data_IF_336510398305
#
_entry.id   IF_336510398305
#
_cell.length_a   1.000
_cell.length_b   1.000
_cell.length_c   1.000
_cell.angle_alpha   90.00
_cell.angle_beta   90.00
_cell.angle_gamma   90.00
#
_symmetry.space_group_name_H-M   'P 1'
#
loop_
_entity.id
_entity.type
_entity.pdbx_description
1 polymer ?
#
# COMPACT_ATOMS: atom_id res chain seq x y z
N UNK A 1 8.03 19.99 -12.40
CA UNK A 1 8.13 20.84 -11.18
C UNK A 1 6.64 20.60 -10.76
N UNK A 2 6.14 21.46 -12.00
CA UNK A 2 4.17 21.56 -11.74
C UNK A 2 3.67 21.02 -11.34
N UNK A 3 3.85 19.44 -11.83
CA UNK A 3 2.42 18.57 -11.20
C UNK A 3 2.91 18.16 -9.92
N UNK A 4 4.27 18.21 -9.26
CA UNK A 4 3.82 17.91 -8.00
C UNK A 4 3.26 19.30 -7.32
N UNK A 5 3.87 19.95 -7.52
CA UNK A 5 2.80 21.01 -6.49
C UNK A 5 1.34 21.01 -6.87
N UNK A 6 0.99 21.15 -8.23
CA UNK A 6 -0.46 20.80 -8.04
C UNK A 6 -1.37 19.53 -7.42
N UNK A 7 -0.12 18.19 -7.50
CA UNK A 7 -0.88 17.55 -6.51
C UNK A 7 -1.42 17.38 -5.11
N UNK A 8 -0.88 18.46 -4.43
CA UNK A 8 -0.97 18.37 -3.06
C UNK A 8 -2.06 19.63 -3.29
N UNK A 9 -2.88 20.64 -4.03
CA UNK A 9 -3.71 21.32 -4.01
C UNK A 9 -4.87 20.34 -5.22
N UNK A 10 -4.90 19.46 -5.67
CA UNK A 10 -5.53 18.77 -6.81
C UNK A 10 -6.93 18.20 -6.16
N UNK A 11 -7.68 18.59 -7.42
CA UNK A 11 -8.94 18.16 -6.86
C UNK A 11 -9.15 17.06 -7.08
N UNK A 12 -11.05 16.73 -6.90
CA UNK A 12 -11.01 14.88 -7.12
C UNK A 12 -10.67 14.30 -8.37
N UNK A 13 -11.17 14.81 -9.56
CA UNK A 13 -10.79 14.39 -10.95
C UNK A 13 -9.47 14.98 -11.26
N UNK A 14 -8.69 15.69 -10.73
CA UNK A 14 -7.43 15.96 -11.32
C UNK A 14 -6.17 14.70 -9.87
N UNK A 15 -6.67 14.17 -9.19
CA UNK A 15 -6.40 13.33 -8.14
C UNK A 15 -6.55 11.94 -8.79
N UNK A 16 -7.48 11.77 -9.47
CA UNK A 16 -8.20 10.42 -10.03
C UNK A 16 -7.04 10.21 -11.41
N UNK A 17 -6.62 11.77 -11.93
CA UNK A 17 -5.88 11.87 -13.20
C UNK A 17 -4.27 10.87 -12.68
N UNK A 18 -4.26 11.99 -11.44
CA UNK A 18 -2.68 11.72 -11.10
C UNK A 18 -1.89 10.59 -10.69
N UNK A 19 -3.09 9.39 -10.07
CA UNK A 19 -3.40 8.25 -9.37
C UNK A 19 -2.13 7.51 -10.56
N UNK A 20 -2.67 7.28 -11.32
CA UNK A 20 -2.46 6.74 -12.65
C UNK A 20 -1.11 7.22 -13.61
N UNK A 21 -0.43 8.31 -12.78
CA UNK A 21 0.68 9.26 -13.50
C UNK A 21 2.08 7.89 -13.14
N UNK A 22 3.12 7.94 -13.90
CA UNK A 22 3.83 6.85 -14.08
C UNK A 22 4.91 7.39 -13.24
N UNK A 23 5.49 8.54 -12.90
CA UNK A 23 6.26 9.29 -12.06
C UNK A 23 5.76 8.75 -10.16
N UNK A 24 6.92 8.03 -9.71
CA UNK A 24 6.30 8.04 -8.29
C UNK A 24 6.53 9.10 -7.51
N UNK A 25 6.98 10.26 -7.82
CA UNK A 25 6.60 11.61 -6.96
C UNK A 25 5.67 12.27 -7.18
N UNK A 26 5.12 11.81 -8.00
CA UNK A 26 3.18 12.83 -8.09
C UNK A 26 2.42 11.65 -7.05
N UNK A 27 2.95 10.54 -7.43
CA UNK A 27 2.21 9.38 -6.00
C UNK A 27 1.97 9.91 -4.51
N UNK A 28 3.61 10.00 -4.31
CA UNK A 28 4.06 10.57 -3.03
C UNK A 28 3.73 12.09 -2.78
N UNK A 29 3.60 12.65 -3.30
CA UNK A 29 2.99 14.36 -3.55
C UNK A 29 1.57 13.89 -3.02
N UNK A 30 0.84 13.45 -3.71
CA UNK A 30 -0.39 13.03 -3.75
C UNK A 30 -0.97 12.58 -2.04
N UNK A 31 -0.09 11.45 -1.84
CA UNK A 31 -0.44 11.20 -0.47
C UNK A 31 -0.72 12.04 0.61
N UNK A 32 0.25 13.88 0.40
CA UNK A 32 0.12 14.64 1.20
C UNK A 32 -0.81 15.49 0.88
N UNK A 33 -2.00 15.39 0.05
CA UNK A 33 -3.02 16.20 -0.38
C UNK A 33 -4.22 16.17 0.96
N UNK A 34 -4.57 16.90 1.56
CA UNK A 34 -5.45 17.22 2.76
C UNK A 34 -7.13 16.34 2.31
N UNK A 35 -6.96 16.08 1.24
CA UNK A 35 -8.10 15.97 0.46
C UNK A 35 -8.35 14.36 0.26
N UNK A 36 -6.79 13.69 0.46
CA UNK A 36 -6.66 12.46 -0.13
C UNK A 36 -7.62 11.38 1.16
N UNK A 37 -8.18 10.49 0.08
CA UNK A 37 -9.25 9.46 1.21
C UNK A 37 -8.67 8.03 0.71
N UNK A 38 -9.24 7.49 1.68
CA UNK A 38 -8.49 5.70 1.78
C UNK A 38 -8.36 4.85 0.73
N UNK A 39 -9.59 5.60 -0.25
CA UNK A 39 -9.76 4.50 -1.66
C UNK A 39 -8.24 4.71 -2.54
N UNK A 40 -8.17 6.40 -2.22
CA UNK A 40 -7.06 7.07 -3.21
C UNK A 40 -5.75 6.09 -2.56
N UNK A 41 -5.58 6.05 -1.09
CA UNK A 41 -4.70 5.59 -0.70
C UNK A 41 -4.55 4.16 -1.11
N UNK A 42 -5.36 2.97 -1.23
CA UNK A 42 -5.53 2.02 -1.91
C UNK A 42 -5.10 2.07 -3.12
N UNK A 43 -4.97 3.02 -4.00
CA UNK A 43 -4.88 2.96 -5.70
C UNK A 43 -4.02 2.63 -5.53
N UNK A 44 -2.96 4.32 -4.91
CA UNK A 44 -1.48 3.84 -4.92
C UNK A 44 -0.73 2.92 -4.11
N UNK A 45 -1.23 2.24 -2.99
CA UNK A 45 -0.58 0.85 -2.56
C UNK A 45 -0.80 0.02 -3.60
N UNK A 46 -1.53 0.43 -4.36
CA UNK A 46 -1.92 -1.01 -5.59
C UNK A 46 -0.71 -0.90 -6.73
N UNK A 47 -0.38 0.43 -6.51
CA UNK A 47 1.02 1.17 -8.03
C UNK A 47 1.71 -0.14 -8.20
N UNK A 48 1.69 -0.19 -9.34
CA UNK A 48 2.82 -0.70 -10.11
C UNK A 48 4.28 0.25 -9.58
N UNK A 49 4.44 1.69 -9.99
CA UNK A 49 5.21 2.36 -9.48
C UNK A 49 5.40 2.79 -7.75
N UNK A 50 4.67 1.52 -7.32
CA UNK A 50 4.98 1.98 -5.62
C UNK A 50 6.34 1.75 -5.32
N UNK A 51 7.36 2.76 -4.63
CA UNK A 51 8.55 3.04 -3.89
C UNK A 51 8.74 2.45 -2.66
N UNK A 52 9.93 2.42 -2.31
CA UNK A 52 9.63 2.51 -0.26
C UNK A 52 9.86 3.73 0.09
N UNK A 53 9.60 4.97 -0.42
CA UNK A 53 9.08 5.75 0.10
C UNK A 53 7.56 6.13 -0.23
N UNK A 54 7.01 5.42 -0.73
CA UNK A 54 5.21 5.77 -0.77
C UNK A 54 5.04 5.07 -0.10
N UNK A 55 5.40 3.58 0.24
CA UNK A 55 5.30 2.45 1.07
C UNK A 55 5.15 3.03 2.40
N UNK A 56 6.59 3.46 2.65
CA UNK A 56 6.86 4.12 3.88
C UNK A 56 5.80 4.93 4.21
N UNK A 57 5.57 6.17 3.73
CA UNK A 57 4.58 7.33 3.94
C UNK A 57 3.31 6.42 4.12
N UNK A 58 2.66 5.57 3.67
CA UNK A 58 1.22 4.68 3.84
C UNK A 58 1.43 4.46 5.21
N UNK A 59 2.83 3.47 5.31
CA UNK A 59 2.89 2.28 6.81
C UNK A 59 2.73 3.45 7.96
N UNK A 60 3.56 4.79 8.01
CA UNK A 60 3.60 5.26 9.12
C UNK A 60 2.80 6.09 9.56
N UNK A 61 1.31 6.55 8.34
CA UNK A 61 0.09 7.12 8.27
C UNK A 61 -0.79 6.11 9.57
N UNK A 62 -1.55 6.19 10.88
CA UNK A 62 -2.19 5.18 11.40
C UNK A 62 -3.48 5.13 10.98
N UNK A 63 -4.04 6.31 10.47
CA UNK A 63 -4.98 6.26 9.79
C UNK A 63 -5.41 5.42 8.83
N UNK A 64 -4.80 5.22 7.77
CA UNK A 64 -4.23 4.34 6.25
C UNK A 64 -4.27 2.88 6.92
N UNK A 65 -3.51 3.03 8.02
CA UNK A 65 -3.37 1.80 8.78
C UNK A 65 -4.10 0.87 9.13
N UNK A 66 -5.57 1.72 9.70
CA UNK A 66 -6.39 0.70 10.28
C UNK A 66 -7.22 0.11 8.99
N UNK A 67 -7.16 0.62 8.09
CA UNK A 67 -7.92 0.15 6.93
C UNK A 67 -7.72 -1.22 6.40
N UNK A 68 -8.26 -2.31 6.93
CA UNK A 68 -7.80 -3.81 6.03
C UNK A 68 -7.62 -3.84 4.80
N UNK A 69 -8.26 -2.83 3.72
CA UNK A 69 -8.20 -2.79 1.89
C UNK A 69 -6.96 -2.31 2.33
N UNK A 70 -5.96 -1.17 2.48
CA UNK A 70 -4.70 -0.59 2.35
C UNK A 70 -3.60 -1.45 2.76
N UNK A 71 -3.74 -2.18 3.90
CA UNK A 71 -2.93 -3.38 4.27
C UNK A 71 -2.77 -4.13 3.08
N UNK A 72 -4.36 -4.72 2.78
CA UNK A 72 -4.10 -5.52 1.43
C UNK A 72 -3.31 -5.42 0.44
N UNK A 73 -3.59 -4.17 0.50
CA UNK A 73 -3.36 -3.68 -1.12
C UNK A 73 -1.59 -3.54 -0.98
N UNK A 74 -0.94 -3.20 0.42
CA UNK A 74 0.18 -2.96 0.33
C UNK A 74 0.66 -4.52 0.51
N UNK A 75 0.22 -5.46 1.17
CA UNK A 75 1.18 -6.56 1.20
C UNK A 75 0.98 -7.50 -0.02
N UNK A 76 -0.38 -7.25 -0.88
CA UNK A 76 -0.36 -8.15 -1.93
C UNK A 76 1.05 -7.11 -3.53
N UNK A 77 1.63 -6.21 -3.31
CA UNK A 77 2.04 -5.33 -3.96
C UNK A 77 3.08 -5.81 -4.59
N UNK A 78 3.98 -6.53 -5.52
CA UNK A 78 4.55 -7.26 -5.51
C UNK A 78 6.26 -5.90 -5.43
N UNK A 79 6.27 -4.74 -5.22
CA UNK A 79 6.92 -4.10 -5.23
C UNK A 79 7.12 -3.13 -3.72
N UNK A 80 6.16 -4.15 -2.66
CA UNK A 80 6.04 -3.55 -1.09
C UNK A 80 7.43 -4.10 -0.86
N UNK A 81 8.34 -3.14 0.49
CA UNK A 81 9.32 -3.93 0.51
C UNK A 81 9.14 -5.29 2.24
N UNK A 82 9.82 -6.57 1.64
CA UNK A 82 9.58 -7.77 2.41
C UNK A 82 9.27 -6.91 3.72
N UNK A 83 10.04 -6.54 4.63
CA UNK A 83 9.78 -5.81 5.63
C UNK A 83 8.87 -5.55 6.06
N UNK A 84 7.86 -4.50 5.53
CA UNK A 84 6.47 -3.88 5.36
C UNK A 84 5.69 -5.34 5.32
N UNK A 85 5.54 -6.19 4.51
CA UNK A 85 4.81 -7.05 4.46
C UNK A 85 4.88 -7.93 5.29
N UNK A 86 5.79 -8.50 6.16
CA UNK A 86 6.16 -9.31 7.37
C UNK A 86 5.33 -8.44 8.34
N UNK A 87 5.74 -7.50 8.61
CA UNK A 87 4.86 -6.78 9.59
C UNK A 87 3.28 -6.59 9.23
N UNK A 88 2.99 -6.29 8.57
CA UNK A 88 1.37 -6.43 8.10
C UNK A 88 0.78 -7.89 8.02
N UNK A 89 1.36 -8.42 7.65
CA UNK A 89 0.77 -10.05 8.15
C UNK A 89 0.45 -10.42 9.53
N UNK A 90 1.15 -10.37 10.43
CA UNK A 90 -0.03 -10.34 11.77
C UNK A 90 -0.86 -9.83 12.15
N UNK A 91 -1.59 -8.48 11.09
CA UNK A 91 -2.42 -7.98 11.48
C UNK A 91 -3.67 -8.35 10.30
N UNK A 92 -3.45 -9.11 9.72
CA UNK A 92 -4.43 -9.26 9.20
C UNK A 92 -5.46 -10.85 9.86
N UNK A 93 -6.94 -11.00 9.32
CA UNK A 93 -7.53 -12.17 9.75
C UNK A 93 -6.91 -12.87 9.18
N UNK A 94 -7.39 -14.28 9.79
CA UNK A 94 -6.77 -15.65 9.29
C UNK A 94 -7.08 -15.81 8.27
N UNK A 95 -8.63 -15.39 7.53
CA UNK A 95 -8.54 -15.75 6.07
C UNK A 95 -7.87 -15.03 5.01
N UNK A 96 -7.67 -14.61 5.67
CA UNK A 96 -6.09 -13.36 4.28
C UNK A 96 -4.95 -14.15 4.73
N UNK A 97 -4.48 -14.31 5.93
CA UNK A 97 -3.76 -15.11 6.36
C UNK A 97 -3.25 -16.16 5.35
N UNK A 98 -4.34 -17.33 5.59
CA UNK A 98 -4.78 -18.36 4.62
C UNK A 98 -4.71 -18.51 3.34
N UNK A 99 -5.46 -17.06 3.05
CA UNK A 99 -4.85 -16.71 1.03
C UNK A 99 -3.62 -16.68 1.05
N UNK A 100 -2.70 -15.63 1.76
CA UNK A 100 -1.02 -15.64 1.57
C UNK A 100 -0.71 -16.76 1.65
N UNK A 101 -0.81 -17.72 2.65
CA UNK A 101 0.06 -18.70 2.48
C UNK A 101 0.25 -19.66 1.19
N UNK A 102 -1.09 -19.71 0.36
CA UNK A 102 -1.59 -20.32 -0.93
C UNK A 102 -0.48 -19.78 -2.22
N UNK A 103 -0.83 -17.97 -2.05
CA UNK A 103 -0.62 -17.51 -3.24
C UNK A 103 0.16 -15.71 -2.65
N UNK A 104 0.76 -15.71 -1.68
CA UNK A 104 1.52 -14.59 -1.58
C UNK A 104 2.64 -14.53 -2.56
N UNK A 105 3.04 -12.61 -2.54
CA UNK A 105 3.54 -12.11 -3.42
C UNK A 105 5.27 -12.37 -3.50
N UNK A 106 5.89 -13.45 -2.48
CA UNK A 106 7.01 -13.64 -2.54
C UNK A 106 7.05 -15.03 -1.96
N UNK A 107 8.62 -16.10 -1.92
CA UNK A 107 8.46 -17.17 -1.01
C UNK A 107 8.15 -16.96 0.52
N UNK A 108 9.11 -15.82 0.66
CA UNK A 108 9.26 -15.95 2.18
C UNK A 108 7.93 -15.26 3.11
N UNK A 109 7.50 -14.50 1.91
CA UNK A 109 5.93 -14.28 2.39
C UNK A 109 5.00 -15.28 3.21
N UNK A 110 4.78 -16.08 1.81
CA UNK A 110 4.20 -17.71 2.09
C UNK A 110 4.59 -18.73 3.20
N UNK A 111 5.95 -18.40 3.22
CA UNK A 111 6.58 -19.68 4.29
C UNK A 111 5.84 -18.44 5.61
N UNK A 112 6.18 -17.51 5.84
CA UNK A 112 5.93 -17.03 6.98
C UNK A 112 4.33 -16.63 7.35
N UNK A 113 3.49 -17.12 6.40
CA UNK A 113 1.96 -16.76 6.56
C UNK A 113 1.84 -18.49 6.70
N UNK A 114 2.41 -19.43 6.37
CA UNK A 114 2.34 -20.91 6.62
C UNK A 114 2.28 -21.11 8.12
N UNK A 115 4.00 -20.29 8.19
CA UNK A 115 4.17 -20.65 9.91
C UNK A 115 3.39 -19.81 11.22
N UNK A 116 2.36 -18.89 10.86
CA UNK A 116 1.49 -18.20 11.70
C UNK A 116 0.68 -19.12 12.03
N UNK A 117 0.01 -19.69 10.85
CA UNK A 117 -1.31 -20.25 10.78
C UNK A 117 -1.07 -21.57 11.90
N UNK A 118 0.25 -22.53 11.83
CA UNK A 118 1.05 -23.84 12.59
C UNK A 118 1.41 -23.31 13.60
N UNK A 119 1.46 -21.94 14.31
CA UNK A 119 1.70 -21.40 15.62
C UNK A 119 0.93 -21.06 16.32
N UNK A 120 -0.30 -21.14 15.45
CA UNK A 120 -1.71 -21.39 16.62
C UNK A 120 -1.95 -22.30 17.19
#
# INVERSE_FOLDING_TARGET
MEKLLLAVKADRSERALLLQDNDPRVLLSLLRNPRITVDEVVRAAKSSFLTFQIAEAIMNAAQWMSSLDVRLALIHNPKTPQAFALRILPTLPESEVRAIARGGTNMALKQAAVRRLQGK
#
